data_IF_520572754945
#
_entry.id   IF_520572754945
#
_cell.length_a   1.000
_cell.length_b   1.000
_cell.length_c   1.000
_cell.angle_alpha   90.00
_cell.angle_beta   90.00
_cell.angle_gamma   90.00
#
_symmetry.space_group_name_H-M   'P 1'
#
loop_
_entity.id
_entity.type
_entity.pdbx_description
1 polymer ?
#
# COMPACT_ATOMS: atom_id res chain seq x y z
N UNK A 1 49.94 3.94 7.91
CA UNK A 1 50.55 4.73 6.96
C UNK A 1 50.90 3.70 6.34
N UNK A 2 51.10 2.85 4.88
CA UNK A 2 51.87 2.21 4.29
C UNK A 2 51.18 2.06 2.99
N UNK A 3 51.75 3.06 2.04
CA UNK A 3 51.67 3.02 0.71
C UNK A 3 52.74 2.37 -0.28
N UNK A 4 52.43 1.76 -0.79
CA UNK A 4 53.11 0.39 -1.66
C UNK A 4 52.51 -0.32 -3.00
N UNK A 5 52.07 0.78 -3.95
CA UNK A 5 53.08 1.40 -5.19
C UNK A 5 52.38 0.11 -6.56
N UNK A 6 51.69 0.93 -7.05
CA UNK A 6 51.47 0.34 -9.19
C UNK A 6 52.62 -0.87 -9.89
N UNK A 7 51.94 -1.43 -10.34
CA UNK A 7 52.90 -1.89 -11.77
C UNK A 7 51.41 -2.20 -12.48
N UNK A 8 51.70 -1.26 -13.87
CA UNK A 8 51.13 -1.10 -15.13
C UNK A 8 52.23 -2.11 -15.68
N UNK A 9 51.48 -3.01 -16.73
CA UNK A 9 52.50 -3.33 -18.09
C UNK A 9 51.26 -3.04 -19.47
N UNK A 10 52.12 -2.72 -20.27
CA UNK A 10 51.00 -2.12 -21.79
C UNK A 10 52.21 -2.82 -22.68
N UNK A 11 51.63 -3.35 -23.37
CA UNK A 11 52.21 -3.49 -24.74
C UNK A 11 53.48 -4.06 -25.46
N UNK A 12 53.42 -4.56 -27.09
CA UNK A 12 52.50 -5.02 -27.76
C UNK A 12 53.63 -6.41 -28.51
N UNK A 13 52.95 -7.00 -29.38
CA UNK A 13 52.93 -7.14 -30.93
C UNK A 13 51.55 -7.92 -31.43
N UNK A 14 51.77 -8.10 -32.66
CA UNK A 14 51.08 -8.80 -33.99
C UNK A 14 51.96 -9.82 -33.52
N UNK A 15 51.53 -10.82 -34.81
CA UNK A 15 50.56 -11.22 -35.99
C UNK A 15 51.24 -12.50 -36.47
N UNK A 16 49.80 -13.42 -36.69
CA UNK A 16 49.52 -15.03 -37.79
C UNK A 16 48.01 -15.31 -37.84
N UNK A 17 47.99 -15.25 -38.65
CA UNK A 17 46.84 -15.86 -39.58
C UNK A 17 46.85 -17.56 -39.83
N UNK A 18 46.01 -18.60 -39.22
CA UNK A 18 45.57 -18.91 -40.60
C UNK A 18 44.10 -19.81 -39.53
N UNK A 19 43.19 -19.54 -40.74
CA UNK A 19 41.90 -20.73 -40.85
C UNK A 19 41.07 -21.62 -39.86
N UNK A 20 39.89 -21.38 -40.57
CA UNK A 20 39.08 -22.25 -40.84
C UNK A 20 38.39 -23.18 -39.18
N UNK A 21 37.00 -23.09 -38.92
CA UNK A 21 35.90 -23.07 -39.27
C UNK A 21 34.75 -23.51 -38.16
N UNK A 22 33.70 -22.65 -38.17
CA UNK A 22 32.70 -23.99 -37.22
C UNK A 22 32.26 -23.42 -36.24
N UNK A 23 31.11 -22.38 -35.08
CA UNK A 23 30.48 -22.04 -34.39
C UNK A 23 30.80 -20.82 -33.83
N UNK A 24 29.82 -19.93 -34.52
CA UNK A 24 29.57 -18.34 -34.09
C UNK A 24 27.98 -18.98 -33.47
N UNK A 25 27.89 -18.19 -32.21
CA UNK A 25 26.97 -17.35 -31.88
C UNK A 25 25.59 -17.41 -32.71
N UNK A 26 24.54 -16.98 -31.87
CA UNK A 26 23.48 -16.21 -32.77
C UNK A 26 23.42 -14.99 -31.38
N UNK A 27 24.49 -13.69 -31.88
CA UNK A 27 24.03 -12.38 -30.97
C UNK A 27 23.07 -12.29 -31.57
N UNK A 28 21.83 -12.01 -30.36
CA UNK A 28 20.53 -11.30 -30.48
C UNK A 28 20.69 -10.05 -30.19
N UNK A 29 21.32 -8.88 -30.86
CA UNK A 29 20.93 -7.81 -31.05
C UNK A 29 19.94 -7.69 -31.51
N UNK A 30 18.62 -7.93 -31.24
CA UNK A 30 17.41 -7.50 -31.63
C UNK A 30 17.16 -5.71 -30.60
N UNK A 31 17.42 -5.47 -31.90
CA UNK A 31 17.32 -3.61 -32.03
C UNK A 31 15.56 -3.41 -31.34
N UNK A 32 16.08 -3.01 -30.16
CA UNK A 32 14.92 -2.16 -29.41
C UNK A 32 14.36 -0.93 -30.00
N UNK A 33 13.19 -0.54 -30.55
CA UNK A 33 12.75 0.75 -30.65
C UNK A 33 12.83 1.49 -29.41
N UNK A 34 13.68 2.47 -29.12
CA UNK A 34 13.80 3.37 -27.90
C UNK A 34 12.81 4.60 -28.88
N UNK A 35 12.12 4.43 -28.14
CA UNK A 35 10.84 5.32 -27.80
C UNK A 35 11.32 6.44 -26.59
N UNK A 36 11.07 7.77 -27.41
CA UNK A 36 11.69 8.87 -26.55
C UNK A 36 10.88 9.77 -25.30
N UNK A 37 10.43 8.38 -24.68
CA UNK A 37 9.38 8.35 -23.89
C UNK A 37 9.32 7.30 -22.74
N UNK A 38 10.23 6.70 -22.18
CA UNK A 38 10.23 6.39 -20.69
C UNK A 38 10.13 4.64 -20.42
N UNK A 39 11.80 3.90 -21.03
CA UNK A 39 11.96 2.81 -20.77
C UNK A 39 11.59 1.95 -21.79
N UNK A 40 12.38 0.51 -21.93
CA UNK A 40 11.51 -0.64 -22.68
C UNK A 40 10.77 -1.34 -22.40
N UNK A 41 9.74 -1.50 -23.55
CA UNK A 41 8.64 -2.09 -23.08
C UNK A 41 8.95 -3.50 -22.69
N UNK A 42 7.82 -4.09 -21.24
CA UNK A 42 7.51 -5.60 -20.59
C UNK A 42 7.33 -6.20 -21.98
N UNK A 43 8.27 -7.42 -22.43
CA UNK A 43 8.17 -7.90 -22.86
C UNK A 43 7.54 -9.88 -22.15
N UNK A 44 7.13 -10.59 -22.79
CA UNK A 44 6.62 -11.74 -22.68
C UNK A 44 7.52 -12.70 -21.41
N UNK A 45 8.30 -12.55 -21.97
CA UNK A 45 9.87 -13.14 -21.19
C UNK A 45 10.07 -12.78 -20.16
N UNK A 46 9.66 -10.84 -19.77
CA UNK A 46 10.02 -10.20 -18.66
C UNK A 46 8.85 -10.65 -17.50
N UNK A 47 7.44 -10.69 -18.24
CA UNK A 47 6.53 -10.94 -17.31
C UNK A 47 6.65 -12.69 -16.74
N UNK A 48 6.89 -13.06 -17.40
CA UNK A 48 6.81 -14.59 -17.67
C UNK A 48 8.47 -15.59 -16.51
N UNK A 49 9.30 -14.23 -16.42
CA UNK A 49 10.91 -14.13 -15.64
C UNK A 49 10.32 -13.72 -14.51
N UNK A 50 9.28 -12.69 -14.08
CA UNK A 50 8.79 -12.23 -13.15
C UNK A 50 8.14 -12.73 -12.14
N UNK A 51 7.11 -13.66 -12.70
CA UNK A 51 6.15 -15.02 -12.09
C UNK A 51 7.00 -15.92 -11.23
N UNK A 52 7.89 -16.41 -12.23
CA UNK A 52 8.81 -17.60 -11.77
C UNK A 52 9.82 -17.30 -10.48
N UNK A 53 10.02 -15.85 -10.59
CA UNK A 53 10.77 -15.35 -9.80
C UNK A 53 10.24 -15.27 -8.33
N UNK A 54 8.86 -15.02 -8.34
CA UNK A 54 7.97 -14.80 -7.30
C UNK A 54 7.74 -16.08 -6.86
N UNK A 55 7.44 -17.13 -7.81
CA UNK A 55 7.14 -18.45 -7.14
C UNK A 55 8.41 -19.20 -6.42
N UNK A 56 9.66 -19.34 -7.33
CA UNK A 56 10.77 -19.69 -6.81
C UNK A 56 11.02 -18.95 -5.21
N UNK A 57 10.74 -17.54 -5.15
CA UNK A 57 10.78 -16.66 -3.68
C UNK A 57 9.73 -17.56 -2.05
N UNK A 58 8.46 -18.28 -3.13
CA UNK A 58 8.04 -18.17 -1.94
C UNK A 58 8.29 -19.68 -2.27
N UNK A 59 8.66 -20.66 -2.80
CA UNK A 59 8.74 -22.43 -2.65
C UNK A 59 10.47 -22.62 -1.69
N UNK A 60 11.20 -20.99 -2.26
CA UNK A 60 12.26 -21.50 -0.88
C UNK A 60 12.18 -21.19 0.19
N UNK A 61 11.04 -20.67 0.29
CA UNK A 61 10.56 -20.10 1.74
C UNK A 61 10.97 -18.54 1.81
N UNK A 62 11.62 -17.96 1.39
CA UNK A 62 11.92 -16.33 1.49
C UNK A 62 10.94 -15.50 1.22
N UNK A 63 10.64 -14.86 2.16
CA UNK A 63 9.94 -13.81 2.92
C UNK A 63 10.19 -12.47 2.78
N UNK A 64 9.65 -12.29 1.40
CA UNK A 64 9.97 -11.22 0.39
C UNK A 64 9.11 -10.13 0.19
N UNK A 65 9.39 -8.69 0.19
CA UNK A 65 7.98 -8.56 -0.23
C UNK A 65 8.22 -7.72 -1.71
N UNK A 66 6.88 -7.30 -2.22
CA UNK A 66 6.83 -6.88 -3.58
C UNK A 66 8.36 -6.02 -3.93
N UNK A 67 8.26 -5.23 -2.96
CA UNK A 67 9.49 -4.27 -3.36
C UNK A 67 10.80 -4.81 -3.41
N UNK A 68 10.84 -5.64 -2.48
CA UNK A 68 12.46 -6.34 -2.09
C UNK A 68 12.47 -7.49 -3.76
N UNK A 69 11.16 -8.25 -4.10
CA UNK A 69 11.59 -8.99 -5.19
C UNK A 69 11.43 -7.89 -6.55
N UNK A 70 11.15 -6.66 -6.62
CA UNK A 70 11.59 -5.74 -7.80
C UNK A 70 12.67 -5.09 -7.25
N UNK A 71 13.32 -4.93 -6.78
CA UNK A 71 14.60 -4.29 -5.90
C UNK A 71 15.66 -5.41 -6.73
N UNK A 72 15.51 -7.18 -6.18
CA UNK A 72 16.21 -8.08 -6.76
C UNK A 72 16.00 -8.36 -8.16
N UNK A 73 14.80 -8.03 -8.81
CA UNK A 73 14.96 -8.32 -10.32
C UNK A 73 15.54 -7.40 -11.32
N UNK A 74 15.54 -6.12 -10.66
CA UNK A 74 16.04 -5.09 -11.18
C UNK A 74 17.58 -5.37 -11.61
N UNK A 75 18.19 -5.78 -10.50
CA UNK A 75 19.95 -6.51 -10.49
C UNK A 75 19.69 -7.78 -11.76
N UNK A 76 18.92 -8.63 -11.71
CA UNK A 76 19.34 -9.63 -12.34
C UNK A 76 18.47 -9.25 -13.88
N UNK A 77 17.92 -8.24 -14.28
CA UNK A 77 17.20 -8.01 -15.48
C UNK A 77 17.38 -6.47 -15.44
N UNK A 78 18.47 -5.54 -15.92
CA UNK A 78 18.92 -4.33 -15.70
C UNK A 78 18.37 -3.64 -16.81
N UNK A 79 17.92 -4.09 -17.81
CA UNK A 79 16.47 -3.50 -19.09
C UNK A 79 15.37 -3.25 -18.72
N UNK A 80 15.34 -3.33 -17.39
CA UNK A 80 13.98 -2.82 -16.53
C UNK A 80 14.40 -1.55 -15.12
N UNK A 81 14.34 -0.73 -14.65
CA UNK A 81 14.49 -0.22 -13.42
C UNK A 81 13.56 -0.87 -12.96
N UNK A 82 13.99 -0.82 -11.48
CA UNK A 82 13.20 -0.94 -10.09
C UNK A 82 12.07 -0.33 -10.28
N UNK A 83 11.77 1.07 -10.68
CA UNK A 83 10.71 1.77 -11.20
C UNK A 83 9.42 1.58 -11.74
N UNK A 84 10.53 0.74 -13.04
CA UNK A 84 9.47 0.10 -14.57
C UNK A 84 8.50 -0.92 -13.85
N UNK A 85 9.74 -1.85 -12.82
CA UNK A 85 9.22 -3.12 -12.17
C UNK A 85 7.59 -3.00 -11.06
N UNK A 86 8.24 -1.92 -10.26
CA UNK A 86 7.53 -1.52 -9.45
C UNK A 86 5.88 -1.04 -10.22
N UNK A 87 6.25 0.02 -10.86
CA UNK A 87 4.95 0.44 -11.77
C UNK A 87 4.24 -0.77 -12.68
N UNK A 88 4.82 -1.83 -13.07
CA UNK A 88 4.53 -2.22 -13.67
C UNK A 88 3.61 -3.23 -12.28
N UNK A 89 3.90 -4.15 -11.67
CA UNK A 89 3.15 -4.65 -10.58
C UNK A 89 1.94 -4.47 -10.35
N UNK A 90 1.90 -3.03 -9.65
CA UNK A 90 0.96 -1.52 -9.35
C UNK A 90 -0.34 -1.36 -10.58
N UNK A 91 -0.22 -1.50 -11.54
CA UNK A 91 -0.44 -1.52 -13.05
C UNK A 91 -1.86 -3.01 -13.35
N UNK A 92 -1.00 -4.06 -13.17
CA UNK A 92 -1.42 -5.42 -13.03
C UNK A 92 -2.18 -6.06 -12.06
N UNK A 93 -1.97 -5.15 -10.64
CA UNK A 93 -2.48 -5.50 -9.30
C UNK A 93 -1.54 -6.76 -8.93
N UNK A 94 -0.51 -7.17 -9.01
CA UNK A 94 -0.15 -8.33 -8.64
C UNK A 94 0.67 -8.03 -7.14
N UNK A 95 -0.32 -9.74 -6.30
CA UNK A 95 -0.04 -9.47 -5.03
C UNK A 95 0.80 -10.68 -4.59
N UNK A 96 1.53 -10.69 -3.91
CA UNK A 96 2.01 -11.58 -3.00
C UNK A 96 1.23 -12.60 -2.26
N UNK A 97 1.11 -13.83 -2.56
CA UNK A 97 0.25 -14.79 -1.55
C UNK A 97 0.56 -14.54 -0.02
N UNK A 98 -0.79 -14.68 0.54
CA UNK A 98 -0.20 -14.88 2.27
C UNK A 98 0.30 -15.97 2.56
N UNK A 99 1.45 -15.70 3.30
CA UNK A 99 1.75 -16.50 4.30
C UNK A 99 1.05 -17.27 5.54
N UNK A 100 0.81 -18.72 5.77
CA UNK A 100 0.23 -18.88 7.16
C UNK A 100 1.89 -19.04 7.78
N UNK A 101 1.41 -18.17 9.13
CA UNK A 101 2.22 -18.68 10.39
C UNK A 101 1.85 -19.81 11.04
N UNK A 102 2.73 -21.04 10.97
CA UNK A 102 2.58 -21.91 11.83
C UNK A 102 3.59 -21.87 13.37
N UNK A 103 2.70 -21.15 14.19
CA UNK A 103 3.13 -21.19 15.32
C UNK A 103 3.03 -22.14 15.84
N UNK A 104 4.52 -22.94 15.97
CA UNK A 104 4.71 -23.88 16.26
C UNK A 104 4.19 -24.38 17.25
N UNK A 105 3.72 -25.29 17.70
CA UNK A 105 3.08 -26.03 18.99
C UNK A 105 4.60 -27.09 19.57
N UNK A 106 5.45 -26.26 20.10
CA UNK A 106 6.47 -27.19 21.03
C UNK A 106 5.28 -27.79 22.17
N UNK A 107 5.17 -28.85 21.88
CA UNK A 107 4.28 -29.80 22.80
C UNK A 107 4.79 -31.17 22.43
N UNK A 108 5.90 -31.86 23.13
CA UNK A 108 6.31 -33.11 23.08
C UNK A 108 4.70 -34.38 23.14
N UNK A 109 4.44 -34.54 21.89
CA UNK A 109 4.13 -36.02 22.47
C UNK A 109 4.09 -36.92 21.54
N UNK A 110 5.00 -38.11 21.74
CA UNK A 110 5.08 -39.41 20.78
C UNK A 110 3.79 -40.00 20.60
N UNK A 111 3.26 -40.75 19.84
CA UNK A 111 2.32 -41.35 19.21
C UNK A 111 2.19 -41.61 17.31
N UNK A 112 2.86 -42.72 17.43
CA UNK A 112 2.72 -43.58 16.02
C UNK A 112 0.97 -43.56 15.72
N UNK A 113 0.61 -43.41 14.68
CA UNK A 113 -0.59 -44.86 13.96
C UNK A 113 -0.49 -44.46 12.56
N UNK A 114 -0.49 -45.30 11.69
CA UNK A 114 -0.06 -45.37 10.44
C UNK A 114 -1.51 -44.67 9.14
N UNK A 115 -1.20 -44.13 7.98
CA UNK A 115 -1.31 -43.88 6.60
C UNK A 115 -2.90 -44.18 6.48
N UNK A 116 -3.95 -44.06 5.91
CA UNK A 116 -4.34 -43.46 4.61
C UNK A 116 -4.59 -42.66 3.80
N UNK A 117 -4.74 -42.61 2.32
CA UNK A 117 -4.39 -41.65 1.55
C UNK A 117 -6.30 -41.24 1.11
N UNK A 118 -6.58 -40.21 1.19
CA UNK A 118 -7.39 -39.80 -0.15
C UNK A 118 -7.88 -38.37 -0.15
N UNK A 119 -6.78 -37.67 -1.43
CA UNK A 119 -7.18 -36.34 -1.65
C UNK A 119 -8.56 -35.86 -2.49
N UNK A 120 -9.14 -34.94 -1.60
CA UNK A 120 -10.04 -34.17 -2.45
C UNK A 120 -9.67 -32.58 -2.16
N UNK A 121 -9.01 -31.62 -2.67
CA UNK A 121 -8.33 -30.30 -2.56
C UNK A 121 -9.60 -29.56 -3.08
N UNK A 122 -10.43 -29.34 -2.08
CA UNK A 122 -11.36 -27.72 -2.51
C UNK A 122 -10.81 -27.10 -2.13
N UNK A 123 -9.64 -26.73 -2.67
CA UNK A 123 -8.38 -25.31 -2.62
C UNK A 123 -9.42 -24.04 -3.16
N UNK A 124 -10.34 -23.55 -1.93
CA UNK A 124 -10.74 -22.49 -2.10
C UNK A 124 -9.74 -21.49 -1.60
N UNK A 125 -9.30 -21.18 -2.82
CA UNK A 125 -8.40 -19.66 -2.75
C UNK A 125 -9.25 -18.68 -2.72
N UNK A 126 -9.48 -18.47 -1.44
CA UNK A 126 -9.92 -17.22 -0.81
C UNK A 126 -8.68 -15.91 -1.01
N UNK A 127 -9.18 -15.47 -2.49
CA UNK A 127 -8.41 -14.56 -2.83
C UNK A 127 -8.57 -13.10 -1.40
N UNK A 128 -8.26 -13.50 -0.13
CA UNK A 128 -8.41 -12.62 0.69
C UNK A 128 -7.57 -11.44 0.34
N UNK A 129 -8.54 -10.25 0.00
CA UNK A 129 -8.12 -9.02 -0.14
C UNK A 129 -7.21 -7.96 1.12
N UNK A 130 -6.20 -7.58 0.69
CA UNK A 130 -5.51 -6.03 1.56
C UNK A 130 -6.88 -5.22 1.61
N UNK A 131 -7.06 -4.88 2.95
CA UNK A 131 -8.54 -3.68 3.63
C UNK A 131 -8.82 -2.45 2.46
N UNK A 132 -9.82 -3.54 2.33
CA UNK A 132 -10.72 -2.32 1.08
C UNK A 132 -11.27 -1.03 1.53
N UNK A 133 -12.12 -0.23 0.50
CA UNK A 133 -13.07 0.61 0.59
C UNK A 133 -14.07 0.19 1.31
N UNK A 134 -14.45 -0.01 3.00
CA UNK A 134 -15.79 -0.91 3.42
C UNK A 134 -15.06 -1.86 4.39
N UNK A 135 -14.09 -1.93 5.03
CA UNK A 135 -13.37 -3.20 5.77
C UNK A 135 -13.72 -2.75 6.85
N UNK A 136 -13.92 -1.30 7.57
CA UNK A 136 -14.09 -0.93 8.62
C UNK A 136 -15.61 -0.67 8.88
N UNK A 137 -16.93 -0.55 7.68
CA UNK A 137 -17.71 -1.15 8.01
C UNK A 137 -18.25 -2.07 8.47
N UNK A 138 -18.00 -3.33 7.58
CA UNK A 138 -17.69 -4.99 7.53
C UNK A 138 -17.39 -4.82 9.35
N UNK A 139 -16.38 -4.78 9.14
CA UNK A 139 -15.63 -4.83 10.59
C UNK A 139 -16.62 -4.32 11.83
N UNK A 140 -17.29 -3.56 11.61
CA UNK A 140 -18.44 -3.07 12.45
C UNK A 140 -19.61 -3.62 12.71
N UNK A 141 -20.61 -4.23 11.49
CA UNK A 141 -21.25 -5.32 11.82
C UNK A 141 -20.86 -6.39 12.05
N UNK A 142 -19.52 -6.80 12.35
CA UNK A 142 -19.53 -8.17 12.45
C UNK A 142 -18.79 -7.96 14.47
N UNK A 143 -18.75 -6.76 14.70
CA UNK A 143 -18.27 -6.49 15.91
C UNK A 143 -20.14 -6.47 16.72
N UNK A 144 -21.27 -5.51 16.32
CA UNK A 144 -22.02 -5.65 16.83
C UNK A 144 -22.98 -6.74 16.69
N UNK A 145 -22.59 -8.10 15.80
CA UNK A 145 -23.25 -9.45 15.83
C UNK A 145 -22.60 -10.02 17.70
N UNK A 146 -21.41 -9.75 17.55
CA UNK A 146 -20.71 -10.43 18.71
C UNK A 146 -20.57 -9.55 20.01
N UNK A 147 -21.50 -9.29 20.07
CA UNK A 147 -21.97 -8.16 21.93
C UNK A 147 -22.04 -9.09 22.61
N UNK A 148 -22.90 -10.12 22.52
CA UNK A 148 -22.58 -11.40 24.00
C UNK A 148 -21.38 -11.82 24.03
N UNK A 149 -20.19 -11.41 23.19
CA UNK A 149 -19.13 -12.56 23.62
C UNK A 149 -18.15 -11.71 24.49
N UNK A 150 -18.12 -12.49 25.88
CA UNK A 150 -17.38 -11.99 26.85
C UNK A 150 -15.52 -12.36 26.91
N UNK A 151 -14.91 -12.98 26.20
CA UNK A 151 -13.96 -13.07 25.85
C UNK A 151 -12.92 -11.84 24.49
N UNK A 152 -12.01 -11.65 24.53
CA UNK A 152 -11.26 -11.11 23.82
C UNK A 152 -11.33 -11.84 22.55
N UNK A 153 -11.40 -10.57 21.49
CA UNK A 153 -11.17 -11.11 20.27
C UNK A 153 -10.20 -11.77 19.94
N UNK A 154 -10.00 -12.80 18.80
CA UNK A 154 -8.87 -13.65 18.72
C UNK A 154 -8.14 -13.12 17.06
N UNK A 155 -7.31 -12.85 17.52
CA UNK A 155 -5.83 -11.88 16.48
C UNK A 155 -5.87 -12.61 14.97
N UNK A 156 -5.64 -12.23 13.93
CA UNK A 156 -5.74 -13.03 12.81
C UNK A 156 -4.31 -13.36 12.59
N UNK A 157 -4.53 -14.75 12.23
CA UNK A 157 -2.96 -15.50 11.49
C UNK A 157 -2.54 -15.63 10.66
N UNK A 158 -3.12 -15.34 9.35
CA UNK A 158 -3.14 -14.96 7.74
C UNK A 158 -2.53 -13.99 7.45
N UNK A 159 -0.99 -13.70 6.93
CA UNK A 159 -0.15 -12.74 7.01
C UNK A 159 -0.15 -12.52 5.25
N UNK A 160 -0.48 -11.36 4.99
CA UNK A 160 -0.33 -10.28 3.70
C UNK A 160 1.05 -9.99 3.32
N UNK A 161 1.54 -9.72 3.07
CA UNK A 161 2.58 -8.93 2.27
C UNK A 161 2.23 -7.57 1.84
N UNK A 162 2.38 -6.46 2.07
CA UNK A 162 2.38 -5.52 1.85
C UNK A 162 2.94 -5.34 0.12
N UNK A 163 2.13 -5.16 -0.82
CA UNK A 163 2.44 -5.00 -1.67
C UNK A 163 2.84 -3.28 -2.94
N UNK A 164 2.68 -2.55 -1.20
CA UNK A 164 2.93 -1.04 -1.31
C UNK A 164 4.18 -0.37 -0.65
N UNK A 165 5.28 -1.22 0.39
CA UNK A 165 6.26 -0.80 0.93
C UNK A 165 6.78 -2.07 1.92
N UNK A 166 7.06 -1.67 2.58
CA UNK A 166 7.69 -2.86 3.69
C UNK A 166 7.00 -3.36 4.46
N UNK A 167 6.96 -4.48 5.34
CA UNK A 167 6.23 -5.06 5.95
C UNK A 167 4.59 -6.09 5.35
N UNK A 168 4.36 -6.18 6.71
CA UNK A 168 3.02 -6.94 6.32
C UNK A 168 1.48 -6.04 5.97
N UNK A 169 1.00 -6.48 5.63
CA UNK A 169 -0.42 -5.26 4.67
C UNK A 169 -1.45 -6.09 6.05
N UNK A 170 -2.67 -4.63 5.89
CA UNK A 170 -3.55 -5.17 6.78
C UNK A 170 -4.88 -5.63 5.92
N UNK A 171 -5.21 -6.64 6.44
CA UNK A 171 -5.95 -7.81 5.87
C UNK A 171 -7.83 -7.38 6.28
N UNK A 172 -8.64 -7.71 6.09
CA UNK A 172 -9.88 -7.20 6.56
C UNK A 172 -10.24 -7.84 8.16
N UNK A 173 -9.41 -9.01 7.83
CA UNK A 173 -9.40 -9.77 9.71
C UNK A 173 -8.92 -8.74 10.67
N UNK A 174 -8.05 -8.23 10.54
CA UNK A 174 -6.72 -7.29 10.98
C UNK A 174 -7.74 -6.15 11.46
N UNK A 175 -8.76 -5.70 10.48
CA UNK A 175 -9.59 -4.90 10.93
C UNK A 175 -10.31 -5.34 11.90
N UNK A 176 -11.44 -6.26 11.79
CA UNK A 176 -12.23 -6.86 12.04
C UNK A 176 -11.83 -7.36 13.68
N UNK A 177 -10.79 -7.47 14.21
CA UNK A 177 -9.98 -7.72 15.05
C UNK A 177 -9.73 -6.42 15.81
N UNK A 178 -9.10 -5.10 15.37
CA UNK A 178 -8.71 -3.96 15.74
C UNK A 178 -10.34 -3.12 16.19
N UNK A 179 -11.55 -3.65 15.59
CA UNK A 179 -12.50 -2.81 15.82
C UNK A 179 -13.11 -3.73 17.38
N UNK A 180 -13.38 -5.06 17.07
CA UNK A 180 -13.87 -5.86 18.15
C UNK A 180 -13.06 -5.57 19.04
N UNK A 181 -11.75 -5.44 19.40
CA UNK A 181 -10.64 -5.51 20.50
C UNK A 181 -10.94 -3.52 21.10
N UNK A 182 -11.18 -2.65 20.59
CA UNK A 182 -11.41 -1.18 20.57
C UNK A 182 -13.10 -1.54 21.55
N UNK A 183 -13.94 -2.02 21.15
CA UNK A 183 -15.67 -2.16 21.63
C UNK A 183 -15.09 -3.10 22.74
N UNK A 184 -14.40 -4.09 23.15
CA UNK A 184 -14.28 -4.68 23.99
C UNK A 184 -13.78 -4.34 25.32
N UNK A 185 -12.45 -2.96 25.10
CA UNK A 185 -11.99 -2.70 25.69
C UNK A 185 -13.14 -1.42 26.46
N UNK A 186 -13.38 -0.70 25.92
CA UNK A 186 -14.31 0.27 25.80
C UNK A 186 -15.50 -0.09 26.57
N UNK A 187 -16.07 -1.21 26.52
CA UNK A 187 -17.01 -1.90 27.46
C UNK A 187 -16.15 -2.24 28.98
N UNK A 188 -15.35 -3.45 29.03
CA UNK A 188 -14.42 -3.33 29.99
C UNK A 188 -13.86 -2.36 31.15
N UNK A 189 -13.47 -0.99 30.42
CA UNK A 189 -12.64 -0.45 31.60
C UNK A 189 -14.02 1.23 31.42
N UNK A 190 -15.08 0.76 31.64
CA UNK A 190 -16.14 1.78 31.91
C UNK A 190 -16.30 3.33 30.40
N UNK A 191 -15.59 2.78 28.78
CA UNK A 191 -15.50 4.28 28.06
C UNK A 191 -13.71 4.78 28.84
N UNK A 192 -12.97 4.17 29.81
CA UNK A 192 -11.71 4.98 29.99
C UNK A 192 -10.56 4.13 29.53
N UNK A 193 -10.19 4.08 28.30
CA UNK A 193 -9.69 3.21 27.45
C UNK A 193 -7.82 4.11 27.25
N UNK A 194 -7.07 3.66 28.42
CA UNK A 194 -5.66 3.81 28.15
C UNK A 194 -5.40 3.56 26.58
N UNK A 195 -4.96 4.91 25.83
CA UNK A 195 -4.45 4.14 24.48
C UNK A 195 -3.41 3.84 24.67
N UNK A 196 -2.50 4.04 25.56
CA UNK A 196 -1.32 3.98 25.40
C UNK A 196 -1.12 1.97 25.84
N UNK A 197 -1.69 1.42 26.62
CA UNK A 197 -1.35 0.70 27.22
C UNK A 197 -2.31 -0.44 26.02
N UNK A 198 -3.75 0.33 25.45
CA UNK A 198 -4.22 -0.39 24.36
C UNK A 198 -3.17 -0.90 22.73
N UNK A 199 -2.52 0.25 22.90
CA UNK A 199 -1.90 -0.18 21.79
C UNK A 199 -0.73 -1.04 21.48
N UNK A 200 -0.55 -1.24 23.41
CA UNK A 200 0.81 -2.32 23.62
C UNK A 200 -0.18 -3.88 23.67
N UNK A 201 -1.25 -4.11 23.90
CA UNK A 201 -1.95 -4.85 24.21
C UNK A 201 -2.27 -4.86 22.36
N UNK A 202 -2.44 -4.61 21.68
CA UNK A 202 -2.98 -5.00 20.52
C UNK A 202 -1.71 -5.76 19.60
N UNK A 203 -0.65 -5.17 19.75
CA UNK A 203 0.89 -5.31 19.24
C UNK A 203 1.06 -6.64 19.72
N UNK A 204 0.69 -6.72 21.28
CA UNK A 204 1.24 -8.11 21.70
C UNK A 204 -0.04 -9.70 20.89
N UNK A 205 -1.49 -9.43 20.93
CA UNK A 205 -2.13 -10.28 20.42
C UNK A 205 -1.83 -10.44 19.16
N UNK A 206 -1.25 -9.36 18.51
CA UNK A 206 -1.40 -9.53 16.69
C UNK A 206 0.01 -8.59 17.02
N UNK A 207 0.97 -9.64 16.90
CA UNK A 207 2.41 -9.45 16.51
C UNK A 207 3.35 -9.07 15.08
N UNK A 208 2.14 -9.57 14.04
CA UNK A 208 2.64 -9.49 12.65
C UNK A 208 2.38 -7.87 12.34
N UNK A 209 2.06 -7.04 13.09
CA UNK A 209 1.79 -5.59 12.68
C UNK A 209 2.55 -4.85 14.03
N UNK A 210 3.44 -4.28 14.01
CA UNK A 210 4.58 -3.33 14.86
C UNK A 210 2.98 -2.23 15.59
N UNK A 211 3.18 -1.94 16.85
CA UNK A 211 2.93 -0.85 17.42
C UNK A 211 2.15 0.05 16.67
N UNK A 212 3.78 0.94 15.54
CA UNK A 212 3.84 1.69 15.17
C UNK A 212 2.76 1.77 14.08
N UNK A 213 2.84 0.36 13.92
CA UNK A 213 2.32 -0.22 12.47
C UNK A 213 0.56 0.18 12.66
N UNK A 214 -0.02 -0.01 14.35
CA UNK A 214 -1.47 -0.14 14.12
C UNK A 214 -1.97 1.22 14.32
N UNK A 215 -0.79 1.94 15.70
CA UNK A 215 -1.27 3.62 15.45
C UNK A 215 -1.19 4.33 14.51
N UNK A 216 -0.55 4.28 13.29
CA UNK A 216 -0.58 4.64 11.93
C UNK A 216 -1.77 4.38 11.13
N UNK A 217 -2.19 3.22 11.26
CA UNK A 217 -3.42 2.60 10.22
C UNK A 217 -4.57 3.44 11.48
N UNK A 218 -4.67 3.35 12.53
CA UNK A 218 -6.23 3.83 13.37
C UNK A 218 -6.01 5.35 13.06
N UNK A 219 -4.91 5.93 13.00
CA UNK A 219 -5.01 7.70 13.38
C UNK A 219 -5.33 7.59 11.21
N UNK A 220 -4.76 7.07 10.39
CA UNK A 220 -5.43 7.74 9.06
C UNK A 220 -6.79 7.15 8.96
N UNK A 221 -7.20 6.04 9.72
CA UNK A 221 -8.92 5.35 9.70
C UNK A 221 -9.87 6.26 10.92
N UNK A 222 -9.52 6.94 11.38
CA UNK A 222 -9.93 7.75 12.75
C UNK A 222 -11.08 7.68 12.56
N UNK A 223 -11.82 9.13 11.27
CA UNK A 223 -12.76 9.42 10.74
C UNK A 223 -14.07 8.27 10.36
N UNK A 224 -13.33 7.11 10.01
CA UNK A 224 -14.08 5.74 9.48
C UNK A 224 -14.55 5.00 10.63
N UNK A 225 -13.20 5.15 11.51
CA UNK A 225 -13.60 4.09 12.99
C UNK A 225 -14.38 4.94 14.45
N UNK A 226 -14.54 6.43 14.08
CA UNK A 226 -15.54 7.25 14.72
C UNK A 226 -16.60 7.42 14.39
N UNK A 227 -16.83 7.00 13.00
CA UNK A 227 -18.11 7.72 12.60
C UNK A 227 -19.36 7.12 13.04
N UNK A 228 -20.49 7.81 13.88
CA UNK A 228 -21.79 7.48 14.42
C UNK A 228 -23.06 7.05 13.41
N UNK A 229 -24.02 6.29 13.66
CA UNK A 229 -25.04 6.13 12.98
C UNK A 229 -25.98 7.70 12.43
N UNK A 230 -25.63 8.65 13.87
CA UNK A 230 -25.99 10.03 13.64
C UNK A 230 -25.50 10.61 12.69
N UNK A 231 -24.26 10.48 12.26
CA UNK A 231 -23.46 11.20 11.43
C UNK A 231 -23.93 11.24 9.84
N UNK A 232 -23.88 12.44 9.32
CA UNK A 232 -24.30 12.22 7.86
C UNK A 232 -23.62 11.14 7.09
N UNK A 233 -23.79 10.32 6.44
CA UNK A 233 -23.21 9.63 5.39
C UNK A 233 -21.72 10.05 4.80
N UNK A 234 -20.60 9.35 4.61
CA UNK A 234 -19.16 10.30 4.40
C UNK A 234 -19.47 10.30 2.97
N UNK A 235 -19.48 11.22 2.18
CA UNK A 235 -19.35 11.67 0.32
C UNK A 235 -18.80 10.34 -0.17
N UNK A 236 -19.15 9.88 -1.14
CA UNK A 236 -19.33 9.09 -2.42
C UNK A 236 -17.47 9.34 -2.56
N UNK A 237 -17.11 8.37 -2.68
CA UNK A 237 -15.75 8.46 -4.27
C UNK A 237 -15.75 8.71 -5.41
N UNK A 238 -15.25 9.46 -5.72
CA UNK A 238 -15.52 9.98 -7.29
C UNK A 238 -15.41 8.71 -7.72
N UNK A 239 -16.11 8.68 -8.83
CA UNK A 239 -15.82 7.62 -9.98
C UNK A 239 -14.22 7.35 -11.13
N UNK A 240 -14.27 8.88 -11.08
CA UNK A 240 -12.75 9.38 -11.54
C UNK A 240 -11.91 10.20 -11.27
N UNK A 241 -10.31 9.42 -10.82
CA UNK A 241 -9.64 10.46 -9.96
C UNK A 241 -9.54 11.66 -11.03
N UNK A 242 -9.93 13.08 -10.96
CA UNK A 242 -9.36 14.27 -11.69
C UNK A 242 -8.20 14.64 -11.31
N UNK A 243 -7.82 15.20 -12.36
CA UNK A 243 -6.59 16.32 -11.60
C UNK A 243 -7.29 17.37 -10.97
N UNK A 244 -6.30 18.35 -9.63
CA UNK A 244 -6.90 19.47 -9.28
C UNK A 244 -6.49 20.68 -10.43
N UNK A 245 -7.41 21.56 -10.61
CA UNK A 245 -7.37 22.80 -11.73
C UNK A 245 -7.42 23.74 -10.76
N UNK A 246 -7.02 25.43 -11.12
CA UNK A 246 -7.73 26.69 -10.88
C UNK A 246 -8.72 26.86 -10.53
N UNK A 247 -9.82 26.18 -11.21
CA UNK A 247 -11.38 25.75 -10.53
C UNK A 247 -11.32 25.32 -9.20
N UNK A 248 -10.43 24.62 -8.92
CA UNK A 248 -10.79 23.92 -7.41
C UNK A 248 -10.01 24.51 -6.36
N UNK A 249 -8.90 25.62 -7.07
CA UNK A 249 -8.52 26.23 -5.77
C UNK A 249 -9.34 27.86 -5.54
N UNK A 250 -10.29 28.03 -6.40
CA UNK A 250 -11.14 29.30 -6.33
C UNK A 250 -12.25 29.00 -5.67
N UNK A 251 -12.99 27.45 -5.52
CA UNK A 251 -14.02 26.51 -5.51
C UNK A 251 -13.36 26.63 -3.23
N UNK A 252 -12.49 26.01 -3.19
CA UNK A 252 -12.05 26.40 -2.36
C UNK A 252 -11.84 27.67 -1.08
N UNK A 253 -11.30 28.70 -1.85
CA UNK A 253 -11.57 29.54 -1.52
C UNK A 253 -12.47 30.58 -0.83
N UNK A 254 -13.55 29.98 -2.43
CA UNK A 254 -15.08 30.30 -2.02
C UNK A 254 -15.77 30.24 -0.43
N UNK A 255 -15.72 28.73 -0.33
CA UNK A 255 -15.83 28.25 0.42
C UNK A 255 -15.20 28.63 1.84
N UNK A 256 -14.12 28.50 1.84
CA UNK A 256 -13.61 29.18 3.47
C UNK A 256 -13.27 30.54 3.98
N UNK A 257 -13.97 31.24 2.90
CA UNK A 257 -13.57 32.85 2.78
C UNK A 257 -15.18 33.13 3.93
N UNK A 258 -16.00 32.62 3.66
CA UNK A 258 -17.09 32.44 5.02
C UNK A 258 -17.26 31.49 6.29
N UNK A 259 -15.54 31.35 6.55
CA UNK A 259 -15.34 30.81 7.82
C UNK A 259 -16.25 29.75 8.19
N UNK A 260 -16.68 28.31 7.14
CA UNK A 260 -17.17 27.17 7.83
C UNK A 260 -17.04 27.27 9.14
N UNK A 261 -17.88 26.56 9.62
CA UNK A 261 -17.62 26.47 11.36
C UNK A 261 -17.52 24.62 11.39
N UNK A 262 -16.92 24.14 12.76
CA UNK A 262 -16.56 22.44 12.49
C UNK A 262 -15.68 22.32 13.10
N UNK A 263 -15.22 21.10 12.63
CA UNK A 263 -13.80 20.55 12.98
C UNK A 263 -13.62 20.52 11.30
N UNK A 264 -11.95 20.71 11.46
CA UNK A 264 -12.08 20.42 9.63
C UNK A 264 -12.17 19.26 9.18
N UNK A 265 -12.48 18.01 9.58
CA UNK A 265 -13.07 16.91 9.22
C UNK A 265 -14.47 17.20 8.69
N UNK A 266 -15.34 17.54 9.55
CA UNK A 266 -16.79 18.15 9.02
C UNK A 266 -16.91 19.10 8.01
N UNK A 267 -15.64 19.90 8.14
CA UNK A 267 -15.63 21.22 6.95
C UNK A 267 -15.36 20.51 5.38
N UNK A 268 -14.18 19.68 5.62
CA UNK A 268 -14.31 19.32 4.37
C UNK A 268 -14.91 17.82 3.76
N UNK A 269 -15.65 17.59 4.91
CA UNK A 269 -16.73 16.31 4.30
C UNK A 269 -17.98 17.33 3.74
N UNK A 270 -18.70 18.08 4.53
CA UNK A 270 -19.67 19.06 3.87
C UNK A 270 -19.28 19.50 2.59
N UNK A 271 -17.89 20.22 2.06
CA UNK A 271 -17.36 20.69 0.94
C UNK A 271 -17.34 19.72 0.50
N UNK A 272 -16.66 18.60 0.37
CA UNK A 272 -16.86 17.21 -0.77
C UNK A 272 -17.99 16.36 -1.25
N UNK A 273 -19.59 16.75 -0.17
CA UNK A 273 -20.52 16.82 -0.75
C UNK A 273 -21.05 17.73 -1.57
N UNK A 274 -20.59 19.05 -1.58
CA UNK A 274 -21.20 20.01 -2.72
C UNK A 274 -20.40 19.57 -3.60
N UNK A 275 -18.52 19.08 -3.99
CA UNK A 275 -18.17 19.42 -5.10
C UNK A 275 -17.33 17.90 -5.27
N UNK A 276 -17.98 16.95 -5.59
CA UNK A 276 -18.36 15.59 -5.43
C UNK A 276 -17.11 15.07 -6.26
N UNK A 277 -16.47 15.77 -7.18
CA UNK A 277 -14.95 15.27 -8.45
C UNK A 277 -14.29 15.08 -7.64
N UNK A 278 -13.63 15.49 -6.69
CA UNK A 278 -12.55 14.98 -5.62
C UNK A 278 -13.36 14.22 -4.51
N UNK A 279 -12.59 13.43 -4.12
CA UNK A 279 -12.99 13.08 -2.59
C UNK A 279 -12.56 14.10 -1.57
N UNK A 280 -13.26 13.89 -0.21
CA UNK A 280 -12.89 15.17 0.09
C UNK A 280 -12.01 15.11 1.39
N UNK A 281 -11.15 14.08 1.54
CA UNK A 281 -9.74 13.94 2.01
C UNK A 281 -8.62 14.57 1.09
N UNK A 282 -8.91 14.09 -0.33
CA UNK A 282 -8.03 14.75 -1.48
C UNK A 282 -8.36 16.25 -1.12
N UNK A 283 -9.65 17.28 -0.91
CA UNK A 283 -9.85 18.20 -1.08
C UNK A 283 -9.14 18.61 0.19
N UNK A 284 -9.25 18.05 1.53
CA UNK A 284 -8.61 18.38 2.53
C UNK A 284 -6.73 18.84 2.05
N UNK A 285 -6.28 17.55 1.70
CA UNK A 285 -4.88 17.46 1.28
C UNK A 285 -4.04 18.50 0.48
N UNK A 286 -5.01 18.93 -0.57
CA UNK A 286 -4.80 19.86 -2.18
C UNK A 286 -5.14 21.22 -0.91
N UNK A 287 -5.60 21.50 -0.22
CA UNK A 287 -5.81 22.90 0.67
C UNK A 287 -4.54 22.75 1.67
N UNK A 288 -4.26 21.22 2.30
CA UNK A 288 -3.06 21.95 2.93
C UNK A 288 -1.42 22.31 1.84
N UNK A 289 -1.50 21.34 0.91
CA UNK A 289 -0.34 21.32 0.12
C UNK A 289 -0.51 23.23 -0.83
N UNK A 290 -1.15 23.70 -0.90
CA UNK A 290 -1.86 24.90 -1.75
C UNK A 290 -2.02 26.23 -0.62
N UNK A 291 -2.03 25.85 0.51
CA UNK A 291 -2.61 26.64 1.88
C UNK A 291 -2.00 28.24 1.24
N UNK A 292 -1.03 28.40 0.78
CA UNK A 292 -0.28 29.94 0.56
C UNK A 292 -1.34 30.60 -0.38
N UNK A 293 -1.43 29.11 -1.76
CA UNK A 293 -2.26 30.21 -2.98
C UNK A 293 -3.81 30.62 -2.51
N UNK A 294 -3.98 29.94 -1.62
CA UNK A 294 -5.69 29.53 -1.14
C UNK A 294 -5.77 30.47 -0.53
N UNK A 295 -5.29 30.98 0.57
CA UNK A 295 -5.20 31.95 1.25
C UNK A 295 -5.22 33.49 0.70
N UNK A 296 -4.26 33.10 -0.26
CA UNK A 296 -4.49 34.52 -1.48
C UNK A 296 -5.51 34.70 -1.85
N UNK A 297 -6.05 33.58 -2.40
CA UNK A 297 -7.10 33.84 -3.07
C UNK A 297 -8.56 34.01 -2.35
N UNK A 298 -8.65 33.84 -0.98
CA UNK A 298 -9.14 34.62 0.20
C UNK A 298 -8.90 35.51 0.25
N UNK A 299 -7.97 36.27 0.25
CA UNK A 299 -7.62 38.13 0.67
C UNK A 299 -7.58 38.57 -0.52
N UNK A 300 -7.86 37.99 -1.92
CA UNK A 300 -8.49 38.79 -2.74
C UNK A 300 -9.61 39.07 -2.58
N UNK A 301 -10.54 37.87 -2.19
CA UNK A 301 -12.05 37.96 -2.07
C UNK A 301 -12.20 38.87 -1.15
N UNK A 302 -11.18 38.76 0.28
CA UNK A 302 -11.83 40.44 1.35
C UNK A 302 -11.57 41.26 0.73
N UNK A 303 -10.63 41.70 -0.35
CA UNK A 303 -10.48 43.07 -0.53
C UNK A 303 -11.28 43.29 -1.77
N UNK A 304 -12.73 42.55 -2.25
CA UNK A 304 -13.75 42.40 -3.26
C UNK A 304 -13.25 42.20 -4.65
N UNK A 305 -11.96 41.74 -4.68
CA UNK A 305 -11.64 41.78 -6.14
C UNK A 305 -11.95 40.32 -6.36
N UNK A 306 -12.53 40.04 -8.26
CA UNK A 306 -12.93 38.85 -8.73
C UNK A 306 -11.84 37.99 -8.81
N UNK A 307 -12.10 36.65 -8.10
CA UNK A 307 -10.78 35.75 -8.46
C UNK A 307 -10.87 34.76 -9.54
N UNK A 308 -12.13 34.97 -10.32
CA UNK A 308 -12.63 33.83 -11.46
C UNK A 308 -12.23 34.63 -12.70
N UNK A 309 -11.38 35.62 -12.75
CA UNK A 309 -11.28 36.20 -14.43
C UNK A 309 -9.28 36.40 -14.44
N UNK A 310 -8.56 35.86 -13.44
CA UNK A 310 -7.40 36.43 -13.90
C UNK A 310 -6.52 35.15 -14.70
N UNK A 311 -6.35 35.89 -15.60
CA UNK A 311 -5.85 34.97 -17.33
C UNK A 311 -5.19 33.52 -16.97
N UNK A 312 -5.17 32.69 -17.71
CA UNK A 312 -4.56 31.72 -18.16
C UNK A 312 -3.13 32.42 -17.34
N UNK A 313 -2.36 31.54 -17.13
CA UNK A 313 -0.57 31.70 -16.92
C UNK A 313 -0.14 30.78 -17.91
N UNK A 314 0.58 30.51 -19.01
CA UNK A 314 1.02 29.63 -20.35
C UNK A 314 2.28 29.26 -19.75
#
# INVERSE_FOLDING_TARGET
MITIINLMIKHPLKNHEDASEIGRSPNLRLLLPLYTYGGNLFTSDDVLYLKRYIDYCQEQGLVLSLREICERIAVKAPHHTFYSWRRYCNKHQIRLGGYTMDVGENGEDQGQHDEQDQVQGDQDQSVVASAGPGAIAAARLAAQADVGRARSPTPPRALFRSTTGKGVAFTDEDVTFLVRFLEYRNRTQDGKVDMVAFWKDVAAKAPHHSRASWMKFYRRHKHELHHTEGDAPLPPAPEKKMRYSRADDVLLANYFFNKPEGTSDKVFQAFGRLNPHHPWKGWQEHHRIHKVKIDHLIQRLSNGENIDEAPEES
#
